data_IF_710254518561
#
_entry.id   IF_710254518561
#
_cell.length_a   1.000
_cell.length_b   1.000
_cell.length_c   1.000
_cell.angle_alpha   90.00
_cell.angle_beta   90.00
_cell.angle_gamma   90.00
#
_symmetry.space_group_name_H-M   'P 1'
#
loop_
_entity.id
_entity.type
_entity.pdbx_description
1 polymer ?
#
# COMPACT_ATOMS: atom_id res chain seq x y z
N UNK A 1 10.66 -16.71 22.33
CA UNK A 1 10.40 -16.23 21.23
C UNK A 1 9.60 -15.13 20.51
N UNK A 2 9.43 -14.37 19.45
CA UNK A 2 8.68 -13.55 18.37
C UNK A 2 7.44 -14.83 18.58
N UNK A 3 6.17 -14.39 17.68
CA UNK A 3 5.43 -14.84 17.17
C UNK A 3 4.86 -14.46 15.90
N UNK A 4 4.56 -14.47 15.12
CA UNK A 4 4.85 -14.36 13.47
C UNK A 4 4.53 -12.66 13.35
N UNK A 5 3.44 -12.54 14.07
CA UNK A 5 2.90 -11.04 13.97
C UNK A 5 3.81 -9.98 14.64
N UNK A 6 4.48 -10.39 15.42
CA UNK A 6 5.83 -9.56 16.11
C UNK A 6 6.72 -9.15 14.96
N UNK A 7 6.74 -9.78 13.95
CA UNK A 7 8.05 -9.59 12.85
C UNK A 7 7.37 -8.37 11.82
N UNK A 8 5.83 -8.39 11.87
CA UNK A 8 5.18 -7.25 10.58
C UNK A 8 6.10 -5.94 11.67
N UNK A 9 6.43 -5.20 10.21
CA UNK A 9 6.84 -4.17 10.69
C UNK A 9 8.50 -4.59 10.31
N UNK A 10 9.20 -3.68 11.08
CA UNK A 10 11.09 -3.38 10.81
C UNK A 10 11.84 -3.53 9.98
N UNK A 11 11.39 -3.69 8.75
CA UNK A 11 11.58 -4.24 7.32
C UNK A 11 13.04 -3.14 6.75
N UNK A 12 13.76 -4.00 6.11
CA UNK A 12 15.05 -3.42 5.89
C UNK A 12 14.63 -2.11 4.71
N UNK A 13 15.55 -1.40 4.55
CA UNK A 13 15.71 -0.01 3.91
C UNK A 13 17.13 -0.58 3.40
N UNK A 14 17.03 -0.25 2.06
CA UNK A 14 18.32 -0.02 0.86
C UNK A 14 18.66 1.07 0.17
N UNK A 15 19.77 1.24 -0.28
CA UNK A 15 20.45 2.59 -1.20
C UNK A 15 19.91 2.07 -2.20
N UNK A 16 19.19 2.18 -3.38
CA UNK A 16 19.21 2.22 -4.99
C UNK A 16 21.26 2.51 -5.70
N UNK A 17 21.55 1.66 -6.54
CA UNK A 17 22.83 2.21 -7.16
C UNK A 17 22.90 2.18 -8.55
N UNK A 18 22.31 1.32 -9.25
CA UNK A 18 21.94 0.96 -10.33
C UNK A 18 20.96 1.46 -11.24
N UNK A 19 19.56 1.70 -10.91
CA UNK A 19 18.76 2.50 -11.72
C UNK A 19 18.81 3.88 -11.99
N UNK A 20 19.55 4.70 -10.42
CA UNK A 20 19.84 6.14 -10.12
C UNK A 20 20.20 7.07 -11.41
N UNK A 21 20.03 7.67 -12.07
CA UNK A 21 21.04 8.88 -12.71
C UNK A 21 21.92 9.52 -12.51
N UNK A 22 22.48 9.69 -13.52
CA UNK A 22 23.49 11.03 -12.92
C UNK A 22 23.03 12.02 -12.48
N UNK A 23 23.04 12.85 -11.30
CA UNK A 23 23.12 14.02 -10.93
C UNK A 23 21.84 14.17 -9.84
N UNK A 24 21.37 12.74 -9.50
CA UNK A 24 20.40 12.56 -8.11
C UNK A 24 20.98 12.58 -7.32
N UNK A 25 20.77 12.54 -6.26
CA UNK A 25 21.31 12.57 -4.70
C UNK A 25 20.92 10.92 -4.10
N UNK A 26 20.86 10.56 -3.43
CA UNK A 26 20.42 9.16 -2.89
C UNK A 26 19.05 9.16 -2.65
N UNK A 27 18.81 7.65 -3.54
CA UNK A 27 17.59 7.66 -3.30
C UNK A 27 17.66 6.24 -2.41
N UNK A 28 16.76 6.33 -1.28
CA UNK A 28 16.71 4.95 -0.17
C UNK A 28 15.10 3.98 -0.34
N UNK A 29 15.28 3.07 -0.69
CA UNK A 29 13.65 2.46 -1.01
C UNK A 29 13.85 1.05 0.28
N UNK A 30 12.20 1.83 1.19
CA UNK A 30 12.22 0.85 2.23
C UNK A 30 11.39 -0.23 1.77
N UNK A 31 11.65 -1.60 1.88
CA UNK A 31 11.27 -2.66 1.61
C UNK A 31 10.00 -3.68 2.07
N UNK A 32 9.09 -2.76 1.69
CA UNK A 32 7.56 -3.44 3.05
C UNK A 32 7.30 -4.45 2.07
N UNK A 33 7.77 -5.48 1.19
CA UNK A 33 7.81 -6.70 1.02
C UNK A 33 8.19 -7.43 1.83
N UNK A 34 9.03 -7.49 2.87
CA UNK A 34 9.73 -8.79 3.63
C UNK A 34 8.75 -8.66 4.39
N UNK A 35 7.30 -8.01 5.05
CA UNK A 35 6.73 -8.30 5.80
C UNK A 35 5.83 -9.71 5.33
N UNK A 36 5.43 -10.24 6.74
CA UNK A 36 4.51 -11.90 6.38
C UNK A 36 4.02 -11.99 4.80
N UNK A 37 3.39 -11.12 5.20
CA UNK A 37 2.69 -11.51 3.39
C UNK A 37 3.09 -10.68 1.98
N UNK A 38 4.24 -10.19 2.28
CA UNK A 38 4.65 -9.47 1.19
C UNK A 38 4.09 -8.05 0.61
N UNK A 39 3.50 -7.51 2.02
CA UNK A 39 2.95 -6.26 1.84
C UNK A 39 3.09 -5.09 2.76
N UNK A 40 3.23 -3.78 2.86
CA UNK A 40 3.15 -2.69 3.75
C UNK A 40 2.02 -2.86 4.39
N UNK A 41 0.64 -3.82 3.78
CA UNK A 41 -0.47 -3.72 4.06
C UNK A 41 -0.51 -4.88 5.33
N UNK A 42 0.45 -5.96 5.74
CA UNK A 42 0.01 -6.19 6.80
C UNK A 42 0.22 -5.44 8.54
N UNK A 43 0.48 -4.21 8.23
CA UNK A 43 1.00 -3.29 9.36
C UNK A 43 -0.41 -2.37 9.55
N UNK A 44 -1.19 -2.81 8.30
CA UNK A 44 -2.73 -1.61 8.79
C UNK A 44 -3.06 -2.51 9.26
N UNK A 45 -3.86 -4.01 8.81
CA UNK A 45 -4.25 -4.75 8.59
C UNK A 45 -4.26 -5.41 10.41
N UNK A 46 -2.93 -5.59 10.97
CA UNK A 46 -2.50 -5.70 12.41
C UNK A 46 -3.28 -4.53 13.10
N UNK A 47 -2.96 -3.49 13.05
CA UNK A 47 -3.39 -2.16 13.75
C UNK A 47 -4.99 -1.72 14.08
N UNK A 48 -5.88 -2.55 12.53
CA UNK A 48 -7.21 -1.99 12.90
C UNK A 48 -8.02 -3.50 13.25
N UNK A 49 -7.21 -4.64 13.61
CA UNK A 49 -7.82 -5.71 14.29
C UNK A 49 -7.26 -5.39 15.81
N UNK A 50 -6.21 -5.07 16.38
CA UNK A 50 -5.96 -4.50 17.61
C UNK A 50 -6.20 -3.11 18.21
N UNK A 51 -6.11 -2.24 17.13
CA UNK A 51 -7.43 -0.96 17.55
C UNK A 51 -8.95 -1.33 18.03
N UNK A 52 -9.85 -2.09 17.21
CA UNK A 52 -10.81 -2.85 17.06
C UNK A 52 -10.68 -3.32 18.75
N UNK A 53 -9.85 -4.59 18.93
CA UNK A 53 -10.03 -5.18 20.02
C UNK A 53 -9.87 -4.59 21.45
N UNK A 54 -8.76 -3.06 21.50
CA UNK A 54 -8.68 -2.04 22.49
C UNK A 54 -9.82 -1.49 22.64
N UNK A 55 -10.54 -1.51 21.50
CA UNK A 55 -11.88 -0.42 21.87
C UNK A 55 -12.95 -1.57 22.27
N UNK A 56 -12.78 -2.62 22.36
CA UNK A 56 -14.02 -3.45 22.80
C UNK A 56 -15.06 -3.56 21.29
N UNK A 57 -14.89 -3.60 20.24
CA UNK A 57 -15.57 -3.00 18.51
C UNK A 57 -15.41 -4.41 18.34
N UNK A 58 -14.53 -5.40 18.56
CA UNK A 58 -13.44 -6.68 18.00
C UNK A 58 -13.89 -7.77 18.98
N UNK A 59 -14.55 -8.83 19.51
CA UNK A 59 -14.17 -9.28 20.93
C UNK A 59 -14.11 -11.16 19.91
N UNK A 60 -13.62 -12.03 20.84
CA UNK A 60 -13.80 -13.33 20.30
C UNK A 60 -14.45 -13.65 20.14
N UNK A 61 -15.14 -14.44 19.21
CA UNK A 61 -15.88 -15.12 18.24
C UNK A 61 -17.01 -14.41 17.55
N UNK A 62 -16.44 -13.01 17.23
CA UNK A 62 -16.95 -12.39 15.92
C UNK A 62 -16.27 -12.72 14.55
N UNK A 63 -16.95 -12.33 13.22
CA UNK A 63 -16.69 -12.24 12.21
C UNK A 63 -16.09 -10.60 11.87
N UNK A 64 -14.87 -10.88 11.07
CA UNK A 64 -14.50 -9.75 10.56
C UNK A 64 -14.97 -9.84 9.26
N UNK A 65 -15.02 -8.37 8.54
CA UNK A 65 -15.72 -8.59 7.41
C UNK A 65 -14.76 -7.34 6.36
N UNK A 66 -14.37 -7.22 5.17
CA UNK A 66 -13.92 -6.69 4.34
C UNK A 66 -13.90 -6.67 3.12
N UNK A 67 -13.74 -5.73 1.99
CA UNK A 67 -13.46 -5.92 0.32
C UNK A 67 -12.30 -5.70 0.38
N UNK A 68 -11.52 -6.37 -0.61
CA UNK A 68 -10.28 -6.16 -1.25
C UNK A 68 -10.17 -6.91 -2.03
N UNK A 69 -9.24 -6.67 -3.42
CA UNK A 69 -8.70 -7.29 -4.55
C UNK A 69 -7.34 -8.16 -4.14
N UNK A 70 -6.90 -7.74 -3.24
CA UNK A 70 -5.26 -8.14 -3.22
C UNK A 70 -4.94 -7.66 -1.49
N UNK A 71 -3.70 -7.06 -1.17
CA UNK A 71 -2.40 -6.78 -0.19
C UNK A 71 -3.41 -6.84 1.65
N UNK A 72 -4.76 -5.88 1.04
CA UNK A 72 -5.07 -5.64 2.18
C UNK A 72 -5.92 -7.05 2.61
N UNK A 73 -6.80 -7.78 1.73
CA UNK A 73 -7.15 -8.62 1.88
C UNK A 73 -6.12 -9.91 2.58
N UNK A 74 -5.24 -10.18 1.69
CA UNK A 74 -4.00 -10.92 2.33
C UNK A 74 -3.62 -10.47 4.07
N UNK A 75 -3.43 -9.48 4.15
CA UNK A 75 -2.71 -9.08 5.70
C UNK A 75 -4.12 -9.21 6.39
N UNK A 76 -5.31 -9.04 6.40
CA UNK A 76 -6.41 -9.43 7.14
C UNK A 76 -6.23 -10.68 7.39
N UNK A 77 -6.54 -11.36 6.60
CA UNK A 77 -6.78 -12.94 6.32
C UNK A 77 -5.91 -13.79 6.99
N UNK A 78 -4.55 -12.88 6.80
CA UNK A 78 -2.92 -13.73 8.18
C UNK A 78 -3.09 -12.99 9.34
N UNK A 79 -3.89 -12.09 9.62
CA UNK A 79 -3.53 -11.47 11.13
C UNK A 79 -4.87 -12.07 11.72
N UNK A 80 -6.10 -12.38 10.84
CA UNK A 80 -7.49 -12.95 11.65
C UNK A 80 -7.30 -14.31 11.46
N UNK A 81 -6.64 -15.15 11.09
CA UNK A 81 -6.00 -16.57 11.06
C UNK A 81 -5.06 -16.61 12.57
N UNK A 82 -4.41 -16.52 12.63
CA UNK A 82 -3.66 -15.83 13.75
C UNK A 82 -4.33 -15.60 15.28
N UNK A 83 -4.73 -14.48 15.42
CA UNK A 83 -5.72 -14.04 16.08
C UNK A 83 -7.10 -14.75 16.78
N UNK A 84 -7.43 -16.04 15.61
CA UNK A 84 -8.91 -16.91 16.15
C UNK A 84 -10.38 -16.23 15.57
N UNK A 85 -9.51 -15.16 14.65
CA UNK A 85 -11.16 -14.73 13.67
C UNK A 85 -11.71 -15.12 12.49
N UNK A 86 -12.76 -15.72 12.01
CA UNK A 86 -13.07 -15.90 10.69
C UNK A 86 -13.49 -14.40 10.07
N UNK A 87 -13.02 -14.72 8.90
CA UNK A 87 -12.67 -13.82 7.94
C UNK A 87 -13.49 -13.64 6.71
N UNK A 88 -14.22 -13.04 6.76
CA UNK A 88 -15.35 -12.70 5.39
C UNK A 88 -14.75 -11.96 4.11
N UNK A 89 -14.40 -12.05 2.82
CA UNK A 89 -13.64 -11.10 2.19
C UNK A 89 -14.50 -11.59 1.04
N UNK A 90 -15.05 -10.07 0.71
CA UNK A 90 -15.42 -9.82 -0.48
C UNK A 90 -14.75 -9.37 -1.49
N UNK A 91 -14.38 -10.13 -2.67
CA UNK A 91 -13.48 -10.05 -3.78
C UNK A 91 -14.47 -9.74 -4.90
N UNK A 92 -13.58 -10.11 -6.37
CA UNK A 92 -13.83 -9.88 -7.32
C UNK A 92 -12.93 -11.07 -8.78
N UNK A 93 -13.42 -11.65 -9.60
CA UNK A 93 -12.72 -12.25 -10.38
C UNK A 93 -11.70 -11.74 -11.43
N UNK A 94 -11.88 -10.74 -11.65
CA UNK A 94 -10.77 -9.80 -12.43
C UNK A 94 -9.21 -9.56 -11.41
N UNK A 95 -9.67 -10.16 -10.10
CA UNK A 95 -8.17 -9.74 -9.41
C UNK A 95 -7.18 -10.74 -9.37
N UNK A 96 -5.91 -10.36 -9.51
CA UNK A 96 -4.63 -11.70 -9.96
C UNK A 96 -4.87 -12.69 -9.28
N UNK A 97 -4.69 -14.13 -9.68
CA UNK A 97 -5.08 -15.53 -9.09
C UNK A 97 -4.06 -15.72 -8.18
N UNK A 98 -2.83 -15.27 -7.73
CA UNK A 98 -2.10 -15.30 -6.86
C UNK A 98 -2.31 -14.99 -5.46
N UNK A 99 -3.21 -13.58 -5.53
CA UNK A 99 -3.65 -12.94 -4.89
C UNK A 99 -4.60 -13.48 -4.10
N UNK A 100 -6.53 -13.78 -4.76
CA UNK A 100 -6.79 -15.28 -4.37
C UNK A 100 -6.50 -16.01 -3.71
N UNK A 101 -5.49 -17.04 -4.40
CA UNK A 101 -5.01 -18.30 -3.77
C UNK A 101 -4.19 -17.83 -2.38
N UNK A 102 -3.44 -16.65 -2.17
CA UNK A 102 -3.15 -16.59 -1.34
C UNK A 102 -4.14 -15.84 0.08
N UNK A 103 -5.03 -15.10 -0.11
CA UNK A 103 -5.90 -14.69 0.62
C UNK A 103 -6.91 -16.07 1.15
N UNK A 104 -7.29 -16.72 0.05
CA UNK A 104 -7.51 -18.25 0.75
C UNK A 104 -6.90 -19.29 1.74
N UNK A 105 -5.47 -19.43 1.08
CA UNK A 105 -4.67 -19.71 1.76
C UNK A 105 -4.36 -19.56 3.19
N UNK A 106 -4.50 -18.69 3.34
CA UNK A 106 -4.59 -17.92 5.16
C UNK A 106 -6.10 -17.89 5.61
N UNK A 107 -7.18 -19.21 5.16
CA UNK A 107 -7.92 -19.02 5.64
C UNK A 107 -9.09 -18.17 5.65
N UNK A 108 -9.21 -17.14 4.67
CA UNK A 108 -10.10 -16.21 4.30
C UNK A 108 -11.71 -16.72 3.63
N UNK A 109 -12.85 -16.70 4.36
CA UNK A 109 -13.87 -16.87 3.74
C UNK A 109 -14.27 -16.03 2.30
N UNK A 110 -14.05 -16.47 1.14
CA UNK A 110 -14.21 -15.41 0.27
C UNK A 110 -15.71 -15.30 -0.69
N UNK A 111 -15.71 -14.66 -0.60
CA UNK A 111 -17.22 -14.02 -1.25
C UNK A 111 -16.83 -13.15 -2.62
N UNK A 112 -17.17 -13.99 -3.96
CA UNK A 112 -16.52 -13.51 -5.29
C UNK A 112 -17.68 -13.14 -6.11
N UNK A 113 -17.10 -11.63 -6.33
CA UNK A 113 -18.78 -11.03 -7.75
C UNK A 113 -18.03 -10.93 -8.53
N UNK A 114 -18.64 -11.55 -9.78
CA UNK A 114 -18.75 -11.53 -10.74
C UNK A 114 -18.45 -9.78 -11.44
N UNK A 115 -17.48 -9.79 -12.39
CA UNK A 115 -17.25 -8.56 -13.23
C UNK A 115 -18.05 -8.79 -14.84
N UNK A 116 -18.61 -7.72 -15.24
CA UNK A 116 -19.39 -7.40 -16.57
C UNK A 116 -18.16 -8.23 -17.86
N UNK A 117 -16.86 -7.45 -17.74
CA UNK A 117 -16.21 -7.54 -18.98
C UNK A 117 -15.06 -7.88 -18.17
N UNK A 118 -13.97 -8.49 -17.33
CA UNK A 118 -13.20 -8.63 -16.67
C UNK A 118 -12.33 -7.52 -16.30
N UNK A 119 -13.05 -6.57 -15.90
CA UNK A 119 -11.90 -5.25 -15.96
C UNK A 119 -13.25 -4.27 -14.40
N UNK A 120 -11.50 -4.14 -13.79
CA UNK A 120 -11.97 -3.08 -12.67
C UNK A 120 -12.76 -2.09 -13.11
N UNK A 121 -13.91 -1.82 -12.43
CA UNK A 121 -14.78 -0.99 -12.50
C UNK A 121 -15.27 0.01 -11.34
N UNK A 122 -15.70 1.26 -10.98
CA UNK A 122 -16.75 2.06 -10.25
C UNK A 122 -17.82 1.13 -9.32
N UNK A 123 -18.78 0.50 -10.73
CA UNK A 123 -19.57 -0.32 -9.97
C UNK A 123 -19.67 -1.78 -9.49
N UNK A 124 -18.51 -2.43 -10.11
CA UNK A 124 -18.23 -3.66 -9.45
C UNK A 124 -17.42 -3.03 -7.93
N UNK A 125 -16.47 -2.41 -8.03
CA UNK A 125 -15.85 -1.82 -6.46
C UNK A 125 -16.93 -1.12 -5.66
N UNK A 126 -18.06 -0.59 -6.15
CA UNK A 126 -19.03 -0.24 -5.13
C UNK A 126 -20.16 -1.38 -4.88
N UNK A 127 -20.11 -2.55 -6.05
CA UNK A 127 -20.76 -3.51 -5.60
C UNK A 127 -20.21 -4.60 -3.88
N UNK A 128 -18.99 -4.56 -4.44
CA UNK A 128 -17.91 -5.24 -3.01
C UNK A 128 -18.20 -4.27 -1.79
N UNK A 129 -18.08 -3.09 -2.09
CA UNK A 129 -18.59 -2.49 -0.71
C UNK A 129 -19.51 -2.45 -0.11
N UNK A 130 -20.66 -2.43 -0.86
CA UNK A 130 -22.24 -2.31 -0.55
C UNK A 130 -22.19 -3.70 0.10
N UNK A 131 -21.81 -4.69 -0.36
CA UNK A 131 -21.75 -6.12 0.14
C UNK A 131 -21.15 -6.12 1.34
N UNK A 132 -20.11 -6.19 2.02
CA UNK A 132 -19.43 -5.92 2.70
C UNK A 132 -20.26 -5.31 3.76
N UNK A 133 -20.50 -3.64 3.33
CA UNK A 133 -21.74 -2.84 4.35
C UNK A 133 -22.92 -3.86 4.56
N UNK A 134 -23.48 -4.54 3.74
CA UNK A 134 -24.44 -5.30 4.25
C UNK A 134 -24.77 -6.52 4.98
N UNK A 135 -23.04 -7.68 5.22
CA UNK A 135 -22.35 -8.63 6.04
C UNK A 135 -22.70 -7.72 7.46
N UNK A 136 -21.98 -6.47 7.41
CA UNK A 136 -21.39 -5.44 8.32
C UNK A 136 -22.58 -5.30 9.72
N UNK A 137 -23.76 -5.58 9.00
CA UNK A 137 -25.26 -5.36 9.73
C UNK A 137 -25.55 -6.65 10.26
N UNK A 138 -25.29 -8.34 9.97
CA UNK A 138 -25.04 -9.40 10.36
C UNK A 138 -24.25 -9.05 12.00
N UNK A 139 -25.44 -9.79 13.36
CA UNK A 139 -25.17 -10.19 14.39
C UNK A 139 -23.39 -10.30 14.30
N UNK A 140 -22.86 -9.78 15.85
CA UNK A 140 -20.86 -10.54 15.87
C UNK A 140 -20.15 -10.54 14.39
N UNK A 141 -20.51 -9.10 14.22
CA UNK A 141 -19.63 -8.96 12.92
C UNK A 141 -19.31 -7.70 12.95
N UNK A 142 -17.92 -7.65 12.85
CA UNK A 142 -16.79 -6.18 12.39
C UNK A 142 -16.14 -5.77 11.27
N UNK A 143 -16.70 -4.76 10.63
CA UNK A 143 -16.05 -4.56 9.47
C UNK A 143 -15.10 -3.35 9.51
N UNK A 144 -13.87 -3.78 8.79
CA UNK A 144 -12.33 -3.29 9.07
C UNK A 144 -12.38 -1.82 8.59
N UNK A 145 -13.38 -1.50 7.34
CA UNK A 145 -13.37 -0.20 6.44
C UNK A 145 -11.99 0.41 6.35
N UNK A 146 -11.16 -0.01 6.00
CA UNK A 146 -9.89 0.29 5.58
C UNK A 146 -9.91 1.85 5.19
N UNK A 147 -10.88 2.37 4.13
CA UNK A 147 -10.64 4.03 3.81
C UNK A 147 -11.07 4.81 4.28
N UNK A 148 -11.59 4.46 5.90
CA UNK A 148 -12.84 5.32 6.86
C UNK A 148 -11.83 5.05 8.39
N UNK A 149 -11.05 4.26 8.38
CA UNK A 149 -10.40 3.76 9.43
C UNK A 149 -9.11 4.67 10.19
N UNK A 150 -9.24 5.23 11.39
CA UNK A 150 -8.17 5.75 11.62
C UNK A 150 -6.94 5.03 12.24
N UNK A 151 -7.63 4.03 12.45
CA UNK A 151 -6.38 2.56 13.26
C UNK A 151 -5.39 2.44 11.81
N UNK A 152 -5.47 2.70 10.61
CA UNK A 152 -5.12 2.25 9.38
C UNK A 152 -3.91 3.61 9.39
N UNK A 153 -3.82 4.66 9.78
CA UNK A 153 -2.88 5.75 9.99
C UNK A 153 -2.24 5.00 10.95
N UNK A 154 -2.32 5.29 12.22
CA UNK A 154 -1.64 4.49 13.49
C UNK A 154 -0.63 3.27 13.05
N UNK A 155 -0.70 2.23 12.14
CA UNK A 155 -0.62 0.94 11.76
C UNK A 155 1.04 1.54 11.19
N UNK A 156 0.86 2.78 10.43
CA UNK A 156 2.05 3.08 9.41
C UNK A 156 2.73 4.13 10.58
N UNK A 157 2.61 4.87 11.68
CA UNK A 157 3.50 5.67 12.19
C UNK A 157 4.60 4.82 12.62
N UNK A 158 4.83 3.52 12.99
CA UNK A 158 6.00 3.03 12.50
C UNK A 158 7.03 3.11 11.72
N UNK A 159 6.46 2.95 10.30
CA UNK A 159 6.69 3.18 9.26
C UNK A 159 7.64 3.96 8.99
N UNK A 160 7.47 5.62 9.65
CA UNK A 160 8.04 6.58 9.41
C UNK A 160 9.02 6.81 10.39
N UNK A 161 8.77 5.85 11.78
CA UNK A 161 9.84 6.15 12.71
C UNK A 161 10.97 5.24 12.43
N UNK A 162 10.44 3.97 11.77
CA UNK A 162 11.96 3.20 11.40
C UNK A 162 12.67 3.96 10.10
N UNK A 163 12.27 4.53 9.75
CA UNK A 163 12.59 4.91 8.18
C UNK A 163 13.69 6.58 8.72
N UNK A 164 13.24 6.88 9.77
CA UNK A 164 14.36 8.00 10.82
C UNK A 164 15.11 7.93 11.08
N UNK A 165 14.90 6.49 12.25
CA UNK A 165 16.04 5.49 12.37
C UNK A 165 17.06 4.81 11.87
N UNK A 166 16.49 4.39 10.95
CA UNK A 166 17.56 3.56 9.50
C UNK A 166 18.26 4.68 8.98
N UNK A 167 18.15 6.10 8.71
CA UNK A 167 19.17 6.51 8.03
C UNK A 167 19.83 7.75 8.63
N UNK A 168 20.57 7.65 8.60
CA UNK A 168 21.76 8.42 9.17
C UNK A 168 21.84 9.74 8.79
N UNK A 169 21.26 10.69 8.97
CA UNK A 169 21.26 12.29 8.57
C UNK A 169 19.92 12.47 8.41
N UNK A 170 19.94 13.84 7.63
CA UNK A 170 18.14 15.01 7.22
C UNK A 170 17.73 13.37 5.99
N UNK A 171 16.67 13.88 5.83
CA UNK A 171 15.66 12.79 4.55
C UNK A 171 15.31 14.71 4.46
N UNK A 172 15.50 14.60 3.03
CA UNK A 172 15.04 15.91 2.22
C UNK A 172 13.20 15.55 1.67
N UNK A 173 13.30 14.55 1.36
CA UNK A 173 11.54 14.03 0.51
C UNK A 173 11.27 12.71 1.03
N UNK A 174 9.96 12.60 1.56
CA UNK A 174 9.86 10.77 1.21
C UNK A 174 8.55 11.25 0.54
N UNK A 175 7.96 10.11 -0.51
CA UNK A 175 7.33 9.97 -1.34
C UNK A 175 6.43 8.25 -1.35
N UNK A 176 5.12 8.35 -1.59
CA UNK A 176 4.48 7.05 -1.50
C UNK A 176 3.25 7.41 -2.46
N UNK A 177 3.06 6.25 -3.24
CA UNK A 177 1.47 6.36 -3.85
C UNK A 177 -0.16 6.10 -2.76
N UNK A 178 -0.76 6.69 -3.41
CA UNK A 178 -1.92 6.90 -2.61
C UNK A 178 -3.23 6.09 -2.66
N UNK A 179 -3.19 5.08 -1.82
CA UNK A 179 -4.74 4.60 -2.51
C UNK A 179 -5.17 4.68 -1.23
N UNK A 180 -5.42 3.96 0.24
CA UNK A 180 -6.20 4.90 1.33
C UNK A 180 -5.50 5.52 1.85
N UNK A 181 -4.44 5.90 1.36
CA UNK A 181 -3.35 7.03 2.21
C UNK A 181 -3.22 7.30 3.37
N UNK A 182 -3.42 6.04 4.19
CA UNK A 182 -3.17 5.52 5.37
C UNK A 182 -1.58 5.46 5.71
N UNK A 183 -0.38 4.60 4.35
CA UNK A 183 0.95 4.80 4.72
C UNK A 183 1.95 6.18 4.83
N UNK A 184 1.16 7.55 3.70
CA UNK A 184 1.75 8.22 3.55
C UNK A 184 1.00 9.50 4.50
N UNK A 185 0.16 9.33 5.04
CA UNK A 185 -0.71 9.52 6.54
C UNK A 185 0.59 9.37 7.81
N UNK A 186 0.31 8.07 8.23
CA UNK A 186 1.27 7.58 8.90
C UNK A 186 2.87 8.06 9.05
N UNK A 187 3.86 8.16 7.44
CA UNK A 187 4.98 8.40 7.58
C UNK A 187 4.73 9.84 7.93
N UNK A 188 4.00 10.95 7.27
CA UNK A 188 3.53 12.38 7.50
C UNK A 188 3.73 12.54 8.93
N UNK A 189 2.87 12.29 10.08
CA UNK A 189 2.49 12.41 11.66
C UNK A 189 4.21 11.74 12.16
N UNK A 190 4.49 10.33 12.24
CA UNK A 190 5.86 10.23 12.42
C UNK A 190 6.88 11.51 11.96
N UNK A 191 7.30 11.94 10.97
CA UNK A 191 7.73 12.63 10.50
C UNK A 191 7.97 14.17 11.31
N UNK A 192 6.32 14.40 10.90
CA UNK A 192 5.97 15.95 12.23
C UNK A 192 6.55 15.78 13.77
N UNK A 193 6.05 14.63 14.28
CA UNK A 193 6.37 14.24 15.77
C UNK A 193 8.11 14.50 15.91
N UNK A 194 8.74 14.06 14.69
CA UNK A 194 10.20 14.02 14.97
C UNK A 194 10.45 15.18 14.67
N UNK A 195 10.21 16.28 14.60
CA UNK A 195 10.55 17.51 14.33
C UNK A 195 11.16 18.01 12.74
N UNK A 196 11.04 17.12 11.46
CA UNK A 196 11.52 16.58 10.67
C UNK A 196 10.98 17.75 9.75
N UNK A 197 12.06 18.58 9.02
CA UNK A 197 11.72 19.40 7.81
C UNK A 197 11.56 18.59 6.64
N UNK A 198 11.71 17.41 6.66
CA UNK A 198 11.52 16.86 4.99
C UNK A 198 9.74 16.57 4.76
N UNK A 199 9.99 16.57 3.29
CA UNK A 199 8.82 17.29 2.64
C UNK A 199 8.36 15.80 2.35
N UNK A 200 6.92 15.55 2.10
CA UNK A 200 5.96 14.61 2.40
C UNK A 200 5.15 14.31 1.02
N UNK A 201 5.54 13.61 -0.34
CA UNK A 201 5.33 13.83 -1.45
C UNK A 201 4.30 13.07 -1.58
N UNK A 202 3.03 13.32 -1.85
CA UNK A 202 2.20 12.20 -2.39
C UNK A 202 2.39 11.76 -4.49
N UNK A 203 1.88 10.76 -4.35
CA UNK A 203 2.28 10.43 -5.75
C UNK A 203 0.73 9.73 -6.37
N UNK A 204 0.82 10.05 -7.74
CA UNK A 204 -0.74 9.58 -8.34
C UNK A 204 -0.28 9.05 -10.13
N UNK A 205 -1.52 8.84 -10.15
CA UNK A 205 -1.14 8.01 -11.67
C UNK A 205 -1.31 9.21 -12.54
N UNK A 206 -0.68 9.94 -13.41
CA UNK A 206 -0.86 10.76 -14.51
C UNK A 206 -2.11 10.71 -15.50
N UNK A 207 -2.82 9.39 -15.71
CA UNK A 207 -4.21 9.48 -15.99
C UNK A 207 -5.34 9.79 -15.05
N UNK A 208 -4.99 9.40 -13.91
CA UNK A 208 -5.97 9.97 -12.98
C UNK A 208 -5.50 11.00 -11.49
N UNK A 209 -5.57 12.22 -11.96
CA UNK A 209 -4.80 12.76 -11.21
C UNK A 209 -5.79 13.64 -10.13
N UNK A 210 -6.10 12.81 -9.30
CA UNK A 210 -7.33 13.06 -8.55
C UNK A 210 -6.90 14.03 -7.28
N UNK A 211 -5.46 14.25 -7.08
CA UNK A 211 -5.20 15.01 -5.56
C UNK A 211 -4.49 16.49 -6.07
N UNK A 212 -4.17 16.43 -7.47
CA UNK A 212 -3.29 17.35 -7.87
C UNK A 212 -4.48 18.19 -8.73
N UNK A 213 -5.69 17.55 -9.75
CA UNK A 213 -6.17 18.54 -10.56
C UNK A 213 -7.88 18.30 -10.32
N UNK A 214 -7.98 16.90 -9.34
CA UNK A 214 -9.19 16.83 -9.44
C UNK A 214 -9.75 15.73 -10.26
N UNK A 215 -9.30 15.75 -11.08
CA UNK A 215 -9.96 14.56 -12.66
C UNK A 215 -9.44 13.09 -12.19
N UNK A 216 -10.48 12.16 -12.21
CA UNK A 216 -10.89 11.47 -12.50
C UNK A 216 -10.72 10.85 -13.62
N UNK A 217 -9.59 9.73 -13.74
CA UNK A 217 -9.63 8.62 -15.21
C UNK A 217 -9.05 6.50 -14.85
N UNK A 218 -8.66 6.80 -15.84
CA UNK A 218 -8.12 4.98 -15.63
C UNK A 218 -7.04 4.73 -15.68
N UNK A 219 -6.87 3.41 -15.13
CA UNK A 219 -5.10 2.95 -14.79
C UNK A 219 -5.23 1.87 -14.26
N UNK A 220 -4.34 0.91 -14.64
CA UNK A 220 -4.24 -0.67 -14.45
C UNK A 220 -3.31 -0.58 -13.17
N UNK A 221 -2.73 0.42 -12.45
CA UNK A 221 -2.26 0.07 -11.18
C UNK A 221 -2.87 -0.23 -9.93
N UNK A 222 -2.56 -1.03 -9.51
CA UNK A 222 -4.00 -1.14 -8.71
C UNK A 222 -2.99 -0.83 -6.90
N UNK A 223 -4.14 -0.72 -6.17
CA UNK A 223 -3.92 -0.48 -4.82
C UNK A 223 -3.58 1.17 -4.78
N UNK A 224 -4.03 1.74 -5.66
CA UNK A 224 -3.36 3.74 -5.91
C UNK A 224 -4.65 3.85 -6.50
N UNK A 225 -4.98 5.53 -6.35
CA UNK A 225 -5.61 6.48 -7.48
C UNK A 225 -7.24 5.59 -7.70
N UNK A 226 -7.63 5.57 -6.37
CA UNK A 226 -8.79 5.19 -6.51
C UNK A 226 -10.26 5.89 -6.51
N UNK A 227 -9.72 7.03 -7.43
CA UNK A 227 -10.81 7.69 -8.54
C UNK A 227 -11.81 8.77 -7.10
N UNK A 228 -11.24 8.91 -6.19
CA UNK A 228 -12.05 9.55 -5.37
C UNK A 228 -10.48 10.00 -4.09
N UNK A 229 -10.94 11.70 -3.02
CA UNK A 229 -10.00 11.22 -1.92
C UNK A 229 -10.31 10.44 -0.55
N UNK A 230 -9.48 9.93 -0.65
CA UNK A 230 -9.93 9.05 1.11
C UNK A 230 -9.95 10.25 2.06
N UNK A 231 -10.95 9.78 2.92
CA UNK A 231 -11.10 10.37 4.34
C UNK A 231 -10.16 10.88 4.97
N UNK A 232 -9.21 9.82 5.07
CA UNK A 232 -7.77 9.99 6.18
C UNK A 232 -7.16 10.62 5.53
N UNK A 233 -7.02 11.21 4.33
CA UNK A 233 -6.18 11.78 3.61
C UNK A 233 -6.19 13.26 3.94
N UNK A 234 -5.22 14.43 4.84
CA UNK A 234 -4.72 15.11 5.01
C UNK A 234 -3.97 16.18 4.09
N UNK A 235 -4.42 16.98 3.36
CA UNK A 235 -3.95 17.75 2.47
C UNK A 235 -2.74 18.72 3.08
N UNK A 236 -3.03 19.30 4.43
CA UNK A 236 -2.42 19.86 4.87
C UNK A 236 -0.94 18.96 5.70
N UNK A 237 -0.92 17.46 5.77
CA UNK A 237 0.27 17.11 5.61
C UNK A 237 1.06 16.53 4.85
N UNK A 238 0.78 17.04 3.35
CA UNK A 238 1.96 17.01 1.62
C UNK A 238 2.04 18.02 1.43
N UNK A 239 3.17 18.06 1.23
CA UNK A 239 3.95 19.23 0.67
C UNK A 239 3.91 19.63 -0.73
N UNK A 240 3.61 18.35 -1.69
CA UNK A 240 3.48 18.17 -2.98
C UNK A 240 2.99 16.95 -3.38
N UNK A 241 2.08 17.10 -4.54
CA UNK A 241 1.46 15.95 -5.59
C UNK A 241 2.40 15.82 -6.24
N UNK A 242 2.49 14.63 -7.33
CA UNK A 242 3.72 14.29 -8.10
C UNK A 242 3.19 13.12 -9.14
N UNK A 243 2.57 12.96 -10.27
CA UNK A 243 2.25 12.58 -11.17
C UNK A 243 3.21 11.43 -11.69
N UNK A 244 2.40 10.05 -11.99
CA UNK A 244 4.23 9.27 -12.95
C UNK A 244 2.86 8.17 -13.72
N UNK A 245 3.52 8.30 -15.19
CA UNK A 245 2.72 7.63 -16.26
C UNK A 245 2.53 6.39 -15.53
N UNK A 246 1.57 5.09 -16.08
CA UNK A 246 1.52 3.80 -15.78
C UNK A 246 2.80 3.00 -16.64
N UNK A 247 2.89 3.99 -17.47
CA UNK A 247 4.31 2.85 -18.63
C UNK A 247 5.76 3.01 -17.84
N UNK A 248 6.14 4.40 -17.73
CA UNK A 248 7.02 4.54 -16.56
C UNK A 248 7.14 3.77 -14.82
N UNK A 249 6.21 3.65 -14.58
CA UNK A 249 5.88 3.07 -12.73
C UNK A 249 6.66 1.36 -13.49
N UNK A 250 5.63 0.75 -14.43
CA UNK A 250 5.54 -0.62 -15.25
C UNK A 250 6.90 -0.94 -15.55
N UNK A 251 7.86 -0.20 -16.48
CA UNK A 251 9.17 0.13 -16.55
C UNK A 251 10.23 0.02 -15.88
N UNK A 252 10.24 1.13 -14.63
CA UNK A 252 10.39 0.75 -13.23
C UNK A 252 11.08 0.12 -12.56
N UNK A 253 9.13 -0.75 -12.39
CA UNK A 253 9.31 -2.33 -11.57
C UNK A 253 10.73 -3.21 -12.69
N UNK A 254 10.19 -2.97 -13.49
CA UNK A 254 11.28 -4.38 -14.29
C UNK A 254 12.83 -3.97 -14.07
N UNK A 255 13.33 -2.84 -14.09
CA UNK A 255 14.30 -2.20 -14.25
C UNK A 255 15.25 -2.60 -12.24
N UNK A 256 14.29 -2.39 -11.79
CA UNK A 256 14.30 -2.51 -10.22
C UNK A 256 14.88 -4.17 -9.61
N UNK A 257 13.57 -4.78 -10.74
CA UNK A 257 14.24 -6.15 -10.96
C UNK A 257 15.02 -6.58 -11.16
N UNK A 258 15.87 -6.06 -12.48
CA UNK A 258 16.63 -6.27 -13.36
C UNK A 258 17.92 -6.06 -13.28
N UNK A 259 18.07 -4.59 -12.57
CA UNK A 259 19.25 -3.97 -12.31
C UNK A 259 19.46 -4.02 -10.50
N UNK A 260 18.27 -3.58 -9.67
CA UNK A 260 18.30 -3.47 -8.40
C UNK A 260 18.61 -4.91 -7.58
N UNK A 261 17.82 -5.89 -8.13
CA UNK A 261 17.59 -7.55 -7.81
C UNK A 261 16.23 -7.09 -6.47
N UNK A 262 15.36 -5.90 -6.68
CA UNK A 262 14.37 -5.75 -6.08
C UNK A 262 13.05 -5.96 -6.85
N UNK A 263 11.99 -7.19 -6.38
CA UNK A 263 11.36 -7.92 -7.40
C UNK A 263 9.79 -7.08 -6.32
N UNK A 264 9.17 -6.16 -7.06
CA UNK A 264 8.29 -5.57 -6.14
C UNK A 264 7.06 -4.82 -7.49
N UNK A 265 5.70 -4.74 -7.35
CA UNK A 265 4.91 -4.29 -7.90
C UNK A 265 4.60 -3.07 -8.40
N UNK A 266 3.72 -2.64 -9.74
CA UNK A 266 3.77 -1.36 -10.20
C UNK A 266 3.71 0.18 -9.24
N UNK A 267 3.19 -0.06 -8.15
CA UNK A 267 3.60 0.95 -7.45
C UNK A 267 4.83 1.38 -6.22
N UNK A 268 5.45 0.25 -6.62
CA UNK A 268 6.79 0.54 -6.02
C UNK A 268 7.27 1.04 -7.46
N UNK A 269 7.58 0.87 -8.18
CA UNK A 269 8.41 1.08 -9.78
C UNK A 269 8.03 2.69 -9.58
N UNK A 270 6.34 3.19 -9.44
CA UNK A 270 5.54 4.43 -9.29
C UNK A 270 6.78 4.85 -8.43
N UNK A 271 6.29 4.80 -7.24
CA UNK A 271 7.20 5.47 -6.07
C UNK A 271 8.58 5.93 -6.22
N UNK A 272 9.36 4.58 -7.17
CA UNK A 272 11.09 5.00 -7.36
C UNK A 272 11.47 6.00 -8.12
N UNK A 273 10.26 5.96 -9.56
CA UNK A 273 10.22 6.63 -10.67
C UNK A 273 10.06 8.45 -10.35
N UNK A 274 9.26 8.38 -9.14
CA UNK A 274 8.82 9.62 -8.41
C UNK A 274 9.90 9.95 -8.11
N UNK A 275 10.60 9.25 -7.04
CA UNK A 275 11.64 9.79 -6.01
C UNK A 275 12.80 10.28 -6.60
N UNK A 276 13.50 9.33 -7.85
CA UNK A 276 14.24 10.23 -8.85
C UNK A 276 14.06 11.54 -9.44
N UNK A 277 12.37 11.79 -9.67
CA UNK A 277 12.69 12.85 -10.55
C UNK A 277 12.64 13.83 -9.27
N UNK A 278 12.31 13.96 -7.69
CA UNK A 278 12.32 14.68 -6.75
C UNK A 278 13.89 15.01 -6.70
N UNK A 279 14.67 13.83 -6.83
CA UNK A 279 16.28 13.51 -6.26
C UNK A 279 16.74 14.55 -7.26
N UNK A 280 16.56 14.56 -8.71
CA UNK A 280 16.54 15.59 -9.74
C UNK A 280 16.26 16.83 -9.59
N UNK A 281 15.15 17.02 -9.20
CA UNK A 281 15.18 18.51 -8.93
C UNK A 281 15.75 19.44 -7.32
N UNK A 282 16.24 17.98 -6.23
CA UNK A 282 16.99 18.76 -5.45
C UNK A 282 18.70 18.64 -5.31
N UNK A 283 18.40 18.35 -6.81
CA UNK A 283 19.83 17.74 -6.65
C UNK A 283 20.62 16.97 -6.05
N UNK A 284 22.02 16.60 -6.21
CA UNK A 284 23.35 15.52 -5.89
C UNK A 284 23.24 15.22 -4.62
N UNK A 285 22.99 16.50 -3.83
CA UNK A 285 23.40 16.04 -2.38
C UNK A 285 22.12 15.87 -1.39
N UNK A 286 20.98 15.33 -2.31
CA UNK A 286 19.81 15.35 -1.68
C UNK A 286 19.59 13.71 -0.93
N UNK A 287 18.70 13.79 0.02
CA UNK A 287 18.56 12.18 0.12
C UNK A 287 16.88 11.71 0.15
N UNK A 288 16.40 11.37 -0.62
CA UNK A 288 15.01 10.89 -1.46
C UNK A 288 14.42 9.44 -0.52
N UNK A 289 13.37 9.18 0.21
CA UNK A 289 13.08 7.98 0.04
C UNK A 289 11.65 7.52 -0.01
N UNK A 290 11.61 6.60 -1.11
CA UNK A 290 10.49 5.85 -2.08
C UNK A 290 10.42 4.45 -0.63
N UNK A 291 8.67 4.07 -0.82
CA UNK A 291 8.43 3.03 -0.29
C UNK A 291 8.06 1.88 -1.57
N UNK A 292 8.47 0.97 -1.90
CA UNK A 292 8.29 -0.99 -1.91
C UNK A 292 7.38 -1.36 -1.71
N UNK A 293 6.11 -0.93 -2.08
CA UNK A 293 4.95 -1.76 -1.07
C UNK A 293 4.57 -2.95 -0.93
N UNK A 294 5.00 -3.90 -2.01
CA UNK A 294 5.17 -4.83 -2.21
C UNK A 294 5.72 -6.21 -3.37
N UNK A 295 5.66 -7.38 -3.17
CA UNK A 295 6.29 -8.09 -3.92
C UNK A 295 5.57 -8.16 -5.05
N UNK A 296 6.60 -8.43 -6.03
CA UNK A 296 6.50 -8.26 -7.15
C UNK A 296 5.46 -10.12 -7.90
N UNK A 297 5.78 -11.33 -6.63
CA UNK A 297 5.58 -12.55 -6.94
C UNK A 297 3.69 -12.22 -6.74
N UNK A 298 3.10 -11.28 -6.27
CA UNK A 298 1.42 -10.94 -6.82
C UNK A 298 1.12 -10.13 -8.11
N UNK A 299 2.10 -10.66 -9.34
CA UNK A 299 1.97 -10.03 -10.03
C UNK A 299 2.03 -10.83 -11.04
N UNK A 300 2.56 -11.86 -11.03
CA UNK A 300 3.09 -12.76 -12.63
C UNK A 300 1.89 -13.06 -13.07
N UNK A 301 0.62 -13.19 -13.15
CA UNK A 301 -0.52 -13.46 -13.78
C UNK A 301 -0.60 -11.91 -14.40
N UNK A 302 -0.18 -11.19 -14.35
CA UNK A 302 -1.00 -9.63 -14.66
C UNK A 302 0.25 -9.05 -16.23
N UNK A 303 1.05 -10.18 -16.35
CA UNK A 303 2.39 -9.64 -17.45
C UNK A 303 2.92 -8.63 -17.09
N UNK A 304 3.53 -7.89 -15.92
CA UNK A 304 4.23 -6.89 -15.13
C UNK A 304 5.16 -7.17 -16.09
N UNK A 305 5.97 -8.54 -15.85
CA UNK A 305 7.73 -8.97 -16.26
C UNK A 305 7.39 -9.92 -17.06
N UNK A 306 6.43 -9.99 -18.10
CA UNK A 306 6.56 -10.30 -19.11
C UNK A 306 8.02 -9.79 -20.24
N UNK A 307 8.46 -10.22 -21.19
CA UNK A 307 9.08 -10.05 -22.22
C UNK A 307 8.45 -9.00 -23.43
N UNK A 308 8.49 -8.21 -23.51
CA UNK A 308 8.16 -7.21 -24.48
C UNK A 308 8.93 -8.14 -25.72
N UNK A 309 8.09 -9.27 -26.59
CA UNK A 309 8.58 -8.87 -28.18
C UNK A 309 8.66 -8.17 -28.68
#
# INVERSE_FOLDING_TARGET
>A
MKNILEIIGNTPIVKLQKIVSRGCGEIYLKLEAYNPTGSKKDRMALAMIEGAEKRGDLKKGMTVVEYSGGSTGAGLAFVCSLKGYRFRLITADVFGKEKISLMNSLGADLEVIKSRDGKITKELINKMINRAKEISKEPNTFFTNQLDNEDVIKGFVPLGEEILDQINGSIDAVCDTVGTAGTLMGIAKAFKNANSNSKIIAVEPSSSPILSEGIKGSHNVEGVGLGFIPKIYDSKLVDDVITIEESIARQTSRDLALKEGIFCGTSSGMNVAAAIQISQKLGPKSRVVAISCDTGLKYLSEGLFDKKN
#
